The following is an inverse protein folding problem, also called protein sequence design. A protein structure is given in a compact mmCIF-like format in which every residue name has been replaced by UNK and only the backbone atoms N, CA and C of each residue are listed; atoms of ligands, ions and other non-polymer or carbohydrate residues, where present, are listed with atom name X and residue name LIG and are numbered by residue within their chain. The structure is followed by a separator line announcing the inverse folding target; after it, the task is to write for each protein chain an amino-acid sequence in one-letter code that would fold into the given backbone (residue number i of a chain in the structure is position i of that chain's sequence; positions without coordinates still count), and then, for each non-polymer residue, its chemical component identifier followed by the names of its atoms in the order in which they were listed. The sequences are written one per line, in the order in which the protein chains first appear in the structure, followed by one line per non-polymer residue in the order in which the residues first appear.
data_IF_159611163068
#
_entry.id   IF_159611163068
#
_cell.length_a   1.000
_cell.length_b   1.000
_cell.length_c   1.000
_cell.angle_alpha   90.00
_cell.angle_beta   90.00
_cell.angle_gamma   90.00
#
_symmetry.space_group_name_H-M   'P 1'
#
loop_
_entity.id
_entity.type
_entity.pdbx_description
1 polymer ?
#
# COMPACT_ATOMS: atom_id res chain seq x y z
N UNK A 1 20.93 13.90 13.11
CA UNK A 1 19.95 14.08 14.54
C UNK A 1 19.23 12.72 14.63
N UNK A 2 19.52 11.58 15.72
CA UNK A 2 20.07 10.18 15.95
C UNK A 2 19.34 9.90 16.77
N UNK A 3 17.56 9.70 16.52
CA UNK A 3 16.19 9.21 17.52
C UNK A 3 15.98 8.18 17.30
N UNK A 4 15.57 7.60 15.75
CA UNK A 4 14.51 7.11 15.34
C UNK A 4 15.11 5.34 15.28
N UNK A 5 16.33 5.28 16.11
CA UNK A 5 16.71 3.91 16.33
C UNK A 5 16.92 2.79 17.08
N UNK A 6 16.46 3.53 18.55
CA UNK A 6 16.59 2.37 19.89
C UNK A 6 15.24 1.62 19.90
N UNK A 7 13.53 2.32 19.48
CA UNK A 7 12.48 1.87 20.42
C UNK A 7 12.48 -0.09 19.52
N UNK A 8 12.95 -0.15 18.29
CA UNK A 8 12.63 -0.95 17.31
C UNK A 8 13.63 -2.54 17.52
N UNK A 9 14.62 -2.70 18.72
CA UNK A 9 15.49 -3.86 19.12
C UNK A 9 14.58 -5.15 19.20
N UNK A 10 13.54 -4.97 19.51
CA UNK A 10 12.75 -6.44 19.94
C UNK A 10 11.51 -6.73 19.18
N UNK A 11 10.70 -6.71 18.32
CA UNK A 11 9.61 -7.58 17.70
C UNK A 11 10.00 -8.55 17.74
N UNK A 12 8.45 -9.30 18.46
CA UNK A 12 8.76 -10.98 18.18
C UNK A 12 8.85 -11.26 16.49
N UNK A 13 9.74 -12.31 16.78
CA UNK A 13 9.61 -12.72 15.36
C UNK A 13 8.44 -13.22 14.51
N UNK A 14 7.51 -13.37 15.29
CA UNK A 14 5.97 -14.22 14.56
C UNK A 14 5.04 -12.51 13.77
N UNK A 15 5.59 -10.93 15.15
CA UNK A 15 4.49 -9.48 13.88
C UNK A 15 5.56 -9.62 13.13
N UNK A 16 6.74 -10.23 12.98
CA UNK A 16 7.86 -9.77 11.97
C UNK A 16 7.33 -10.74 10.54
N UNK A 17 6.93 -11.60 10.69
CA UNK A 17 6.56 -12.65 9.53
C UNK A 17 5.37 -12.01 9.32
N UNK A 18 4.41 -11.80 9.83
CA UNK A 18 3.24 -11.27 9.52
C UNK A 18 2.84 -10.28 9.07
N UNK A 19 4.03 -9.00 9.75
CA UNK A 19 4.18 -7.70 8.64
C UNK A 19 4.51 -7.49 6.92
N UNK A 20 5.88 -8.38 7.01
CA UNK A 20 6.59 -9.22 5.38
C UNK A 20 5.31 -10.03 5.06
N UNK A 21 4.35 -10.81 5.51
CA UNK A 21 3.51 -11.44 4.96
C UNK A 21 2.10 -10.61 4.16
N UNK A 22 2.14 -9.20 5.18
CA UNK A 22 1.10 -8.10 4.84
C UNK A 22 1.63 -7.35 3.24
N UNK A 23 3.42 -6.89 3.42
CA UNK A 23 4.13 -6.17 2.47
C UNK A 23 3.93 -7.18 0.87
N UNK A 24 4.03 -8.55 1.12
CA UNK A 24 3.95 -8.88 -0.07
C UNK A 24 2.39 -9.49 -0.42
N UNK A 25 1.13 -9.18 0.35
CA UNK A 25 -0.27 -9.59 0.10
C UNK A 25 -0.27 -8.10 -0.67
N UNK A 26 0.36 -7.16 -0.30
CA UNK A 26 0.65 -5.75 -1.25
C UNK A 26 1.05 -5.79 -2.34
N UNK A 27 2.19 -6.01 -2.91
CA UNK A 27 3.29 -6.48 -3.73
C UNK A 27 2.41 -8.00 -4.73
N UNK A 28 1.66 -8.77 -4.49
CA UNK A 28 0.31 -9.37 -4.84
C UNK A 28 -0.78 -8.76 -5.18
N UNK A 29 -1.17 -7.99 -4.65
CA UNK A 29 -2.48 -6.80 -5.19
C UNK A 29 -1.92 -6.25 -6.04
N UNK A 30 -0.68 -5.11 -6.26
CA UNK A 30 -0.28 -4.31 -7.25
C UNK A 30 0.28 -5.30 -8.87
N UNK A 31 0.59 -6.65 -8.31
CA UNK A 31 1.16 -7.42 -9.68
C UNK A 31 -0.34 -8.16 -10.44
N UNK A 32 -1.22 -8.11 -9.61
CA UNK A 32 -3.05 -8.73 -10.16
C UNK A 32 -3.40 -7.47 -10.83
N UNK A 33 -3.12 -6.02 -10.49
CA UNK A 33 -3.77 -4.85 -10.89
C UNK A 33 -3.17 -4.93 -12.40
N UNK A 34 -1.70 -5.14 -12.06
CA UNK A 34 -0.96 -4.76 -13.48
C UNK A 34 -0.97 -5.60 -14.38
N UNK A 35 -1.79 -7.04 -14.56
CA UNK A 35 -1.92 -8.28 -15.13
C UNK A 35 -3.48 -8.45 -15.08
N UNK A 36 -4.19 -7.27 -14.98
CA UNK A 36 -5.80 -7.61 -15.03
C UNK A 36 -6.24 -7.09 -16.68
N UNK A 37 -5.86 -5.53 -16.63
CA UNK A 37 -5.78 -5.32 -17.95
C UNK A 37 -4.29 -5.21 -19.21
N UNK A 38 -4.77 -6.05 -20.07
CA UNK A 38 -4.05 -5.94 -20.92
C UNK A 38 -3.09 -4.63 -21.17
N UNK A 39 -4.09 -3.84 -21.84
CA UNK A 39 -3.58 -2.17 -21.80
C UNK A 39 -2.96 -1.87 -20.70
N UNK A 40 -2.57 -1.52 -19.46
CA UNK A 40 -1.99 -1.39 -18.53
C UNK A 40 -0.28 -0.92 -18.89
N UNK A 41 0.51 -1.36 -19.65
CA UNK A 41 1.60 -1.74 -20.26
C UNK A 41 1.98 -1.23 -21.73
N UNK A 42 0.95 -0.57 -22.37
CA UNK A 42 0.75 -0.09 -23.51
C UNK A 42 0.28 1.50 -23.27
N UNK A 43 0.81 2.56 -23.95
CA UNK A 43 -0.31 3.76 -23.91
C UNK A 43 -1.08 3.98 -24.59
N UNK A 44 -1.52 2.80 -25.17
CA UNK A 44 -2.81 2.42 -26.17
C UNK A 44 -4.14 2.49 -25.02
N UNK A 45 -5.11 3.19 -25.48
CA UNK A 45 -6.57 2.87 -25.01
C UNK A 45 -7.48 1.98 -25.91
N UNK A 46 -7.78 1.11 -24.68
CA UNK A 46 -9.04 0.14 -24.71
C UNK A 46 -9.77 0.01 -26.10
N UNK A 47 -9.73 1.03 -26.66
CA UNK A 47 -10.52 1.50 -27.97
C UNK A 47 -10.43 0.13 -29.06
N UNK A 48 -9.69 -0.56 -28.96
CA UNK A 48 -9.83 -2.25 -29.57
C UNK A 48 -9.95 -3.28 -28.83
N UNK A 49 -10.01 -3.13 -27.62
CA UNK A 49 -10.62 -4.22 -27.06
C UNK A 49 -11.31 -5.07 -27.76
N UNK A 50 -11.20 -6.20 -26.68
CA UNK A 50 -12.76 -7.04 -27.27
C UNK A 50 -13.36 -6.85 -25.57
N UNK A 51 -15.11 -6.73 -26.12
CA UNK A 51 -15.94 -6.59 -25.33
C UNK A 51 -15.88 -7.34 -24.21
N UNK A 52 -15.72 -8.52 -23.79
CA UNK A 52 -15.43 -9.28 -23.20
C UNK A 52 -14.51 -8.48 -22.35
N UNK A 53 -13.45 -8.47 -22.20
CA UNK A 53 -11.82 -8.19 -21.71
C UNK A 53 -12.66 -6.56 -21.19
N UNK A 54 -13.14 -5.89 -22.30
CA UNK A 54 -13.16 -4.30 -21.53
C UNK A 54 -14.24 -4.54 -19.84
N UNK A 55 -15.47 -5.71 -19.96
CA UNK A 55 -16.29 -6.05 -19.33
C UNK A 55 -15.39 -6.43 -18.25
N UNK A 56 -14.45 -7.40 -18.30
CA UNK A 56 -13.47 -8.00 -17.29
C UNK A 56 -12.53 -6.78 -16.46
N UNK A 57 -12.16 -5.73 -17.58
CA UNK A 57 -11.56 -4.82 -16.55
C UNK A 57 -12.30 -3.99 -16.19
N UNK A 58 -13.36 -3.47 -16.29
CA UNK A 58 -14.39 -2.33 -16.06
C UNK A 58 -14.91 -3.50 -14.31
N UNK A 59 -15.18 -4.52 -14.40
CA UNK A 59 -15.70 -5.34 -13.13
C UNK A 59 -14.87 -5.59 -12.57
N UNK A 60 -13.48 -5.55 -12.49
CA UNK A 60 -12.94 -5.89 -11.53
C UNK A 60 -12.09 -4.55 -10.76
N UNK A 61 -12.20 -3.28 -11.46
CA UNK A 61 -12.06 -1.87 -11.04
C UNK A 61 -12.25 -1.82 -10.16
N UNK A 62 -13.15 -1.95 -9.88
CA UNK A 62 -14.15 -1.63 -8.39
C UNK A 62 -13.68 -2.34 -7.30
N UNK A 63 -13.05 -4.06 -7.64
CA UNK A 63 -12.70 -4.83 -7.05
C UNK A 63 -11.41 -4.94 -6.28
N UNK A 64 -10.89 -3.95 -7.33
CA UNK A 64 -9.50 -3.03 -6.71
C UNK A 64 -9.34 -1.82 -5.70
N UNK A 65 -10.57 -1.53 -5.71
CA UNK A 65 -10.86 0.03 -5.19
C UNK A 65 -10.84 -0.16 -3.68
N UNK A 66 -12.09 -1.13 -3.60
CA UNK A 66 -12.56 -1.94 -2.38
C UNK A 66 -11.01 -2.75 -1.39
N UNK A 67 -10.80 -3.21 -2.33
CA UNK A 67 -9.23 -4.33 -1.70
C UNK A 67 -7.99 -3.49 -1.36
N UNK A 68 -7.61 -3.08 -1.79
CA UNK A 68 -6.86 -1.49 -1.56
C UNK A 68 -6.94 -1.19 -0.25
N UNK A 69 -8.35 -0.70 0.16
CA UNK A 69 -8.61 0.60 1.00
C UNK A 69 -8.35 -1.09 2.18
N UNK A 70 -9.16 -1.64 2.58
CA UNK A 70 -9.27 -3.08 3.19
C UNK A 70 -7.78 -3.57 3.79
N UNK A 71 -6.64 -3.86 2.84
CA UNK A 71 -5.10 -4.03 2.94
C UNK A 71 -4.86 -3.28 3.49
N UNK A 72 -4.94 -1.92 3.39
CA UNK A 72 -4.01 -0.76 3.57
C UNK A 72 -4.15 -0.59 5.27
N UNK A 73 -6.27 -0.17 5.55
CA UNK A 73 -6.33 -0.18 6.76
C UNK A 73 -6.16 -1.78 7.64
N UNK A 74 -5.99 -2.67 7.20
CA UNK A 74 -5.70 -3.65 8.19
C UNK A 74 -4.21 -3.73 8.60
N UNK A 75 -3.26 -3.40 7.50
CA UNK A 75 -1.77 -3.29 7.70
C UNK A 75 -1.54 -2.17 8.42
N UNK A 76 -1.67 -0.80 8.31
CA UNK A 76 -1.53 0.26 9.24
C UNK A 76 -2.33 -0.19 10.86
N UNK A 77 -3.40 -0.52 10.99
CA UNK A 77 -3.79 -1.21 12.33
C UNK A 77 -2.78 -1.82 13.06
N UNK A 78 -2.69 -2.97 12.35
CA UNK A 78 -1.78 -3.63 12.81
C UNK A 78 0.04 -3.26 13.29
N UNK A 79 0.28 -2.58 12.39
CA UNK A 79 1.73 -1.89 12.60
C UNK A 79 1.23 -1.25 13.67
N UNK A 80 0.59 -0.39 14.15
CA UNK A 80 0.22 0.57 14.45
C UNK A 80 0.43 -0.24 16.25
N UNK A 81 -0.58 -1.07 16.18
CA UNK A 81 -0.82 -2.21 17.36
C UNK A 81 1.05 -3.08 17.94
N UNK A 82 1.40 -3.37 17.01
CA UNK A 82 2.65 -3.75 16.84
C UNK A 82 3.83 -2.54 17.67
N UNK A 83 3.72 -1.43 17.23
CA UNK A 83 4.65 -0.28 17.87
C UNK A 83 4.25 -0.29 19.57
N UNK A 84 2.76 0.09 19.09
CA UNK A 84 2.19 0.26 20.67
C UNK A 84 2.36 -1.12 21.89
N UNK A 85 2.59 -2.08 21.42
CA UNK A 85 3.12 -3.49 22.03
C UNK A 85 4.35 -3.12 22.90
N UNK A 86 4.98 -2.19 22.08
CA UNK A 86 6.79 -2.10 22.81
C UNK A 86 6.84 -1.33 24.11
N UNK A 87 6.90 -1.67 25.11
CA UNK A 87 7.27 -1.52 26.60
C UNK A 87 7.69 0.13 26.65
N UNK A 88 8.18 0.49 25.78
CA UNK A 88 8.04 2.25 25.74
C UNK A 88 7.36 3.09 25.01
N UNK A 89 6.50 2.50 24.09
CA UNK A 89 5.74 3.55 23.07
C UNK A 89 4.44 3.45 23.20
N UNK A 90 4.02 4.75 23.56
CA UNK A 90 2.42 5.17 24.11
C UNK A 90 1.93 5.84 22.76
N UNK A 91 1.04 5.93 22.83
CA UNK A 91 -0.21 7.16 21.66
C UNK A 91 0.71 8.37 21.45
N UNK A 92 1.17 8.79 22.59
CA UNK A 92 2.16 9.80 22.99
C UNK A 92 3.49 10.07 22.17
N UNK A 93 3.99 9.13 22.14
CA UNK A 93 5.55 9.02 21.21
C UNK A 93 5.52 9.30 20.61
N UNK A 94 6.16 10.58 20.04
CA UNK A 94 6.63 11.17 18.55
C UNK A 94 7.06 10.12 17.59
N UNK A 95 7.47 9.58 17.83
CA UNK A 95 7.45 8.37 16.21
C UNK A 95 6.39 7.36 16.14
N UNK A 96 5.75 7.10 17.19
CA UNK A 96 4.19 6.28 16.90
C UNK A 96 3.19 7.81 16.07
N UNK A 97 3.26 8.98 16.69
CA UNK A 97 2.23 10.01 16.06
C UNK A 97 2.79 10.37 14.71
N UNK A 98 4.22 10.43 14.69
CA UNK A 98 4.40 10.69 12.98
C UNK A 98 4.04 9.16 12.02
N UNK A 99 4.17 8.33 12.40
CA UNK A 99 4.00 7.17 11.56
C UNK A 99 2.63 7.01 11.35
N UNK A 100 1.61 7.14 12.30
CA UNK A 100 0.47 7.05 12.29
C UNK A 100 -0.26 7.80 11.42
N UNK A 101 0.39 9.53 11.81
CA UNK A 101 0.19 10.43 10.91
C UNK A 101 0.62 10.18 8.95
N UNK A 102 1.18 9.52 8.86
CA UNK A 102 1.42 8.91 7.76
C UNK A 102 0.54 8.18 7.49
N UNK A 103 0.31 7.38 8.01
CA UNK A 103 -1.08 6.07 7.42
C UNK A 103 -2.50 7.10 7.56
N UNK A 104 -2.36 7.75 7.97
CA UNK A 104 -3.66 8.91 8.15
C UNK A 104 -3.48 9.29 6.52
N UNK A 105 -2.47 10.31 6.45
CA UNK A 105 -2.40 10.92 5.14
C UNK A 105 -2.03 9.88 3.88
N UNK A 106 -1.75 8.43 3.94
CA UNK A 106 -1.57 7.36 2.93
C UNK A 106 -3.39 7.27 2.29
N UNK A 107 -4.25 6.91 3.88
CA UNK A 107 -5.63 6.61 3.69
C UNK A 107 -6.10 7.74 2.77
N UNK A 108 -5.99 8.81 3.23
CA UNK A 108 -6.80 9.61 2.60
C UNK A 108 -6.11 10.10 1.01
N UNK A 109 -4.67 9.92 0.99
CA UNK A 109 -4.64 9.91 -0.74
C UNK A 109 -5.48 8.69 -1.61
N UNK A 110 -5.05 7.75 -0.73
CA UNK A 110 -6.41 6.71 -1.43
C UNK A 110 -7.51 6.92 -2.04
N UNK A 111 -8.68 7.70 -1.14
CA UNK A 111 -9.69 7.62 -1.14
C UNK A 111 -9.56 8.90 -2.27
N UNK A 112 -8.69 9.83 -2.54
CA UNK A 112 -8.65 10.70 -3.94
C UNK A 112 -8.08 9.72 -4.88
N UNK A 113 -7.34 8.95 -4.67
CA UNK A 113 -6.58 8.00 -5.99
C UNK A 113 -8.17 7.19 -6.95
N UNK A 114 -8.60 6.55 -5.79
CA UNK A 114 -9.91 6.07 -6.14
C UNK A 114 -10.59 6.81 -6.86
N UNK A 115 -11.32 8.01 -6.25
CA UNK A 115 -12.04 8.80 -6.96
C UNK A 115 -12.04 9.24 -8.34
N UNK A 116 -10.98 9.64 -8.27
CA UNK A 116 -10.01 10.21 -9.42
C UNK A 116 -10.25 9.12 -10.80
N UNK A 117 -9.57 7.81 -10.33
CA UNK A 117 -9.65 6.54 -11.39
C UNK A 117 -11.22 6.22 -11.64
N UNK A 118 -12.23 6.34 -10.21
CA UNK A 118 -13.57 5.94 -10.39
C UNK A 118 -13.97 6.96 -11.77
N UNK A 119 -13.87 7.80 -11.63
CA UNK A 119 -14.38 9.26 -12.37
C UNK A 119 -13.52 8.91 -14.03
N UNK A 120 -12.47 8.64 -14.21
CA UNK A 120 -11.97 8.29 -15.32
C UNK A 120 -12.75 6.69 -15.96
N UNK A 121 -13.03 6.09 -15.08
CA UNK A 121 -13.49 4.45 -16.04
C UNK A 121 -15.02 5.06 -16.46
N UNK A 122 -15.80 6.23 -15.38
CA UNK A 122 -16.67 6.40 -15.82
C UNK A 122 -17.02 7.07 -17.51
N UNK A 123 -16.04 8.00 -17.67
CA UNK A 123 -15.58 8.65 -18.78
C UNK A 123 -14.74 7.43 -20.21
N UNK A 124 -15.49 5.97 -19.73
CA UNK A 124 -14.70 5.36 -20.86
C UNK A 124 -12.91 4.81 -21.08
N UNK A 125 -12.13 5.87 -20.17
CA UNK A 125 -10.83 5.52 -20.18
C UNK A 125 -10.41 4.81 -18.75
N UNK A 126 -10.83 3.99 -18.85
CA UNK A 126 -10.69 2.53 -18.32
C UNK A 126 -8.97 1.94 -17.78
N UNK A 127 -8.64 1.95 -19.54
CA UNK A 127 -7.00 1.37 -19.23
C UNK A 127 -6.04 2.73 -18.64
N UNK A 128 -6.67 3.82 -18.89
CA UNK A 128 -6.44 4.80 -17.81
C UNK A 128 -6.18 4.84 -16.62
N UNK A 129 -7.31 4.91 -16.23
CA UNK A 129 -7.45 4.53 -14.56
C UNK A 129 -6.59 3.16 -13.89
N UNK A 130 -6.65 2.21 -14.78
CA UNK A 130 -5.59 1.25 -14.63
C UNK A 130 -4.22 1.52 -14.21
N UNK A 131 -3.48 2.31 -15.18
CA UNK A 131 -2.23 2.85 -15.19
C UNK A 131 -2.15 4.01 -13.79
N UNK A 132 -3.00 4.92 -13.62
CA UNK A 132 -2.65 5.73 -12.88
C UNK A 132 -2.79 4.66 -11.54
N UNK A 133 -3.67 4.20 -11.48
CA UNK A 133 -3.96 3.51 -9.54
C UNK A 133 -2.84 2.89 -9.43
N UNK A 134 -2.00 2.08 -10.50
CA UNK A 134 -1.04 0.77 -10.49
C UNK A 134 0.29 2.07 -10.19
N UNK A 135 0.27 3.22 -10.70
CA UNK A 135 1.47 3.86 -10.28
C UNK A 135 1.32 4.56 -9.47
N UNK A 136 0.42 5.19 -8.83
CA UNK A 136 0.33 5.95 -7.50
C UNK A 136 0.28 5.01 -6.78
N UNK A 137 -0.37 4.25 -6.64
CA UNK A 137 -0.19 3.04 -5.53
C UNK A 137 1.10 2.67 -5.42
N UNK A 138 1.95 1.93 -6.17
CA UNK A 138 3.15 1.99 -5.90
C UNK A 138 4.32 3.08 -5.75
N UNK A 139 4.15 4.01 -6.33
CA UNK A 139 5.02 4.90 -6.04
C UNK A 139 4.68 5.68 -4.25
N UNK A 140 3.40 5.84 -4.20
CA UNK A 140 2.76 5.75 -2.54
C UNK A 140 3.72 4.89 -1.58
N UNK A 141 3.17 3.53 -2.44
CA UNK A 141 3.74 2.36 -0.53
C UNK A 141 5.32 2.23 -0.86
N UNK A 142 5.93 2.50 -2.38
CA UNK A 142 7.26 2.63 -2.15
C UNK A 142 7.70 3.35 -1.29
N UNK A 143 7.28 4.79 -0.96
CA UNK A 143 8.32 5.91 -0.15
C UNK A 143 7.44 5.38 1.04
N UNK A 144 6.92 5.28 1.57
CA UNK A 144 5.99 4.55 2.88
C UNK A 144 7.17 3.58 3.56
N UNK A 145 7.76 2.66 2.44
CA UNK A 145 7.98 1.20 2.74
C UNK A 145 9.48 1.85 3.09
N UNK A 146 10.07 3.10 2.18
CA UNK A 146 11.43 3.53 2.07
C UNK A 146 11.59 4.50 3.46
N UNK A 147 10.87 5.15 3.92
CA UNK A 147 10.73 5.84 4.77
C UNK A 147 10.41 5.43 6.52
N UNK A 148 9.86 4.81 6.57
CA UNK A 148 8.98 4.40 7.87
C UNK A 148 9.24 2.66 7.94
N UNK A 149 9.21 1.88 6.80
CA UNK A 149 8.72 0.53 7.37
C UNK A 149 10.24 -0.45 6.86
N UNK A 150 10.88 0.12 6.19
CA UNK A 150 12.98 -0.48 5.77
C UNK A 150 13.63 0.29 7.04
N UNK A 151 13.70 1.25 7.44
CA UNK A 151 14.14 1.61 8.50
C UNK A 151 13.59 0.69 9.58
N UNK A 152 12.55 0.25 10.20
CA UNK A 152 11.31 -0.42 10.97
C UNK A 152 12.10 -1.90 11.03
N UNK A 153 11.99 -2.53 9.89
CA UNK A 153 12.60 -3.96 9.69
C UNK A 153 13.87 -3.64 9.72
N UNK A 154 14.92 -2.61 9.31
CA UNK A 154 16.33 -2.96 9.34
C UNK A 154 16.70 -2.64 10.96
N UNK A 155 15.78 -2.10 12.17
CA UNK A 155 16.39 -1.98 13.19
C UNK A 155 15.85 -3.33 14.33
N UNK A 156 15.24 -4.23 13.54
CA UNK A 156 14.86 -5.44 14.56
C UNK A 156 16.01 -6.66 13.73
N UNK A 157 16.59 -6.26 12.57
CA UNK A 157 17.64 -7.62 12.11
C UNK A 157 18.21 -7.87 13.67
N UNK A 158 19.10 -9.25 13.75
CA UNK A 158 19.99 -9.40 14.35
C UNK A 158 20.99 -8.61 14.06
N UNK A 159 21.86 -8.23 14.74
CA UNK A 159 23.33 -7.61 14.52
C UNK A 159 24.37 -9.29 14.07
N UNK A 160 23.89 -9.33 12.67
CA UNK A 160 24.92 -10.62 11.79
C UNK A 160 26.31 -9.91 12.39
N UNK A 161 27.14 -10.89 13.49
CA UNK A 161 28.38 -10.65 14.28
C UNK A 161 29.40 -11.57 12.88
#
# INVERSE_FOLDING_TARGET
MALHVQAIRNLAPEDYLLIEEEHLRLHRFLENLRSTCRNLNNQQNCQSCPREQLGTCRGRLASFFLNIIDISFNHFTHEESVMLRQGSVTEEHEDFRTHQQAHREILHALDTIISECASLDAQGKTAEAYRQLYRRLSEMFNEHDRLFDNPFIQSTKPLEQ
#
